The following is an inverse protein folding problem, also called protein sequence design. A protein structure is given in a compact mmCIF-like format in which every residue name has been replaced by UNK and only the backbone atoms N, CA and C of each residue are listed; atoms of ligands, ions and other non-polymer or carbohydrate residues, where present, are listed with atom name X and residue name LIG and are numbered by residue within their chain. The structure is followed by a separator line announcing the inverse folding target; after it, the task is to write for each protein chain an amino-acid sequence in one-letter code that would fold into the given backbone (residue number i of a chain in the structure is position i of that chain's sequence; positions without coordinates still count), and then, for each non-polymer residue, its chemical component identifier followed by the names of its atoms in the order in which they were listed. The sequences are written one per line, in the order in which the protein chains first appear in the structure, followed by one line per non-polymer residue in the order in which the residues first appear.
data_IF_150545958912
#
_entry.id   IF_150545958912
#
_cell.length_a   1.000
_cell.length_b   1.000
_cell.length_c   1.000
_cell.angle_alpha   90.00
_cell.angle_beta   90.00
_cell.angle_gamma   90.00
#
_symmetry.space_group_name_H-M   'P 1'
#
loop_
_entity.id
_entity.type
_entity.pdbx_description
1 polymer ?
#
# COMPACT_ATOMS: atom_id res chain seq x y z
N UNK A 1 -7.04 14.33 22.81
CA UNK A 1 -7.89 13.96 21.85
C UNK A 1 -6.51 13.62 20.86
N UNK A 2 -7.17 12.57 20.24
CA UNK A 2 -5.89 12.09 19.07
C UNK A 2 -5.80 12.96 17.85
N UNK A 3 -5.18 13.40 17.16
CA UNK A 3 -4.74 14.05 16.46
C UNK A 3 -4.60 12.88 15.02
N UNK A 4 -5.49 13.13 13.95
CA UNK A 4 -5.73 12.28 12.38
C UNK A 4 -4.21 13.32 11.64
N UNK A 5 -3.69 12.45 11.75
CA UNK A 5 -2.49 12.71 10.79
C UNK A 5 -3.43 13.78 9.15
N UNK A 6 -2.32 14.22 8.94
CA UNK A 6 -3.31 14.99 7.00
C UNK A 6 -3.54 13.69 5.87
N UNK A 7 -4.79 14.11 5.69
CA UNK A 7 -4.65 13.16 4.96
C UNK A 7 -3.94 12.73 3.50
N UNK A 8 -2.93 13.53 3.22
CA UNK A 8 -2.03 13.75 2.20
C UNK A 8 -0.85 12.92 2.62
N UNK A 9 -0.88 12.48 4.17
CA UNK A 9 0.54 12.03 4.81
C UNK A 9 0.17 10.94 4.51
N UNK A 10 1.32 9.92 4.33
CA UNK A 10 2.03 8.62 3.98
C UNK A 10 1.43 7.80 5.06
N UNK A 11 0.98 6.70 5.19
CA UNK A 11 0.68 5.64 6.36
C UNK A 11 1.79 4.57 6.10
N UNK A 12 2.00 4.14 7.23
CA UNK A 12 2.75 3.22 7.65
C UNK A 12 2.50 2.08 7.91
N UNK A 13 2.91 1.21 6.80
CA UNK A 13 2.01 -0.47 6.46
C UNK A 13 2.90 -1.23 8.07
N UNK A 14 2.10 -2.41 8.37
CA UNK A 14 2.86 -3.35 9.33
C UNK A 14 2.86 -3.31 10.64
N UNK A 15 2.53 -1.71 11.44
CA UNK A 15 1.60 -1.85 12.85
C UNK A 15 0.17 -1.47 12.69
N UNK A 16 -0.40 -1.89 14.12
CA UNK A 16 -1.35 -2.17 13.90
C UNK A 16 -2.36 -0.37 14.46
N UNK A 17 -1.33 0.23 15.23
CA UNK A 17 -1.63 1.46 15.46
C UNK A 17 -2.37 2.09 14.37
N UNK A 18 -1.36 1.81 13.54
CA UNK A 18 -1.55 2.59 11.67
C UNK A 18 -2.50 2.01 11.35
N UNK A 19 -3.20 0.52 11.52
CA UNK A 19 -4.31 0.59 10.43
C UNK A 19 -5.48 1.18 11.22
N UNK A 20 -5.72 1.45 12.70
CA UNK A 20 -6.59 2.31 13.13
C UNK A 20 -6.83 3.61 11.91
N UNK A 21 -5.69 4.41 11.94
CA UNK A 21 -5.82 5.92 11.17
C UNK A 21 -6.21 5.29 10.13
N UNK A 22 -5.72 4.06 9.59
CA UNK A 22 -6.05 4.31 7.91
C UNK A 22 -7.32 4.23 7.50
N UNK A 23 -8.54 3.31 8.73
CA UNK A 23 -9.60 3.62 8.65
C UNK A 23 -10.33 4.68 8.43
N UNK A 24 -9.66 6.02 9.38
CA UNK A 24 -10.42 7.00 10.17
C UNK A 24 -9.74 7.79 8.52
N UNK A 25 -8.87 7.63 8.14
CA UNK A 25 -8.55 8.54 6.71
C UNK A 25 -9.34 8.04 5.20
N UNK A 26 -9.61 6.79 5.64
CA UNK A 26 -10.64 6.03 4.13
C UNK A 26 -12.35 6.83 4.38
N UNK A 27 -12.56 7.14 5.70
CA UNK A 27 -13.85 7.63 6.02
C UNK A 27 -13.45 9.32 5.38
N UNK A 28 -12.60 9.92 5.03
CA UNK A 28 -12.23 10.87 4.76
C UNK A 28 -12.66 11.60 3.14
N UNK A 29 -12.60 12.95 3.15
CA UNK A 29 -13.16 13.50 2.12
C UNK A 29 -13.09 12.42 0.75
N UNK A 30 -12.11 12.61 0.34
CA UNK A 30 -12.07 11.60 -1.05
C UNK A 30 -12.43 9.91 -0.73
N UNK A 31 -11.35 9.39 -0.01
CA UNK A 31 -11.72 8.14 0.15
C UNK A 31 -11.39 6.85 -1.34
N UNK A 32 -11.09 7.51 -2.38
CA UNK A 32 -11.28 6.74 -3.74
C UNK A 32 -9.78 6.86 -3.74
N UNK A 33 -9.52 5.47 -4.40
CA UNK A 33 -9.84 4.31 -4.39
C UNK A 33 -10.32 3.51 -2.80
N UNK A 34 -11.70 2.86 -2.48
CA UNK A 34 -11.84 2.09 -0.88
C UNK A 34 -10.81 1.14 -1.39
N UNK A 35 -10.13 0.95 0.14
CA UNK A 35 -9.28 -0.59 -0.22
C UNK A 35 -9.75 -1.21 1.28
N UNK A 36 -9.08 -2.17 1.19
CA UNK A 36 -8.64 -2.94 2.65
C UNK A 36 -7.31 -3.61 2.32
N UNK A 37 -7.12 -3.93 4.18
CA UNK A 37 -5.39 -4.49 4.05
C UNK A 37 -6.16 -4.93 5.03
N UNK A 38 -5.80 -6.26 4.63
CA UNK A 38 -5.24 -8.08 5.43
C UNK A 38 -4.07 -8.58 5.21
N UNK A 39 -4.24 -9.53 6.65
CA UNK A 39 -3.37 -9.91 7.15
C UNK A 39 -3.81 -11.17 6.67
N UNK A 40 -2.58 -11.56 6.19
CA UNK A 40 -3.17 -13.34 5.26
C UNK A 40 -2.03 -14.02 6.27
N UNK A 41 -0.90 -14.49 6.47
CA UNK A 41 -0.23 -15.24 7.62
C UNK A 41 0.46 -14.61 8.66
N UNK A 42 0.04 -14.76 9.64
CA UNK A 42 0.64 -14.60 11.18
C UNK A 42 1.21 -15.67 11.95
N UNK A 43 2.49 -16.56 11.79
CA UNK A 43 2.78 -17.61 12.10
C UNK A 43 4.19 -17.06 12.34
N UNK A 44 4.54 -17.59 13.40
CA UNK A 44 6.66 -17.53 14.39
C UNK A 44 7.19 -17.92 12.90
N UNK A 45 7.09 -19.25 12.04
CA UNK A 45 7.94 -19.64 11.46
C UNK A 45 7.77 -19.21 10.04
N UNK A 46 6.63 -18.28 9.50
CA UNK A 46 6.59 -17.91 7.89
C UNK A 46 6.84 -16.60 8.26
N UNK A 47 6.84 -16.25 7.09
CA UNK A 47 7.39 -14.39 7.10
C UNK A 47 5.59 -14.09 7.52
N UNK A 48 5.24 -12.23 7.67
CA UNK A 48 4.40 -11.87 7.54
C UNK A 48 4.12 -11.19 6.34
N UNK A 49 2.82 -11.66 6.04
CA UNK A 49 1.71 -11.08 4.64
C UNK A 49 0.86 -10.50 5.01
N UNK A 50 1.01 -9.45 4.07
CA UNK A 50 -0.39 -8.32 3.32
C UNK A 50 -0.33 -8.06 2.44
N UNK A 51 -1.94 -8.05 2.43
CA UNK A 51 -2.35 -7.78 0.98
C UNK A 51 -3.33 -6.33 1.13
N UNK A 52 -2.92 -5.53 0.25
CA UNK A 52 -3.76 -4.47 0.02
C UNK A 52 -4.66 -4.66 -1.38
N UNK A 53 -5.75 -4.63 -0.74
CA UNK A 53 -6.99 -4.70 -2.37
C UNK A 53 -7.52 -3.08 -2.46
N UNK A 54 -7.67 -2.69 -3.80
CA UNK A 54 -8.36 -1.79 -4.09
C UNK A 54 -9.43 -1.74 -5.13
N UNK A 55 -10.17 -0.62 -4.54
CA UNK A 55 -11.62 -0.98 -6.16
C UNK A 55 -11.10 0.02 -7.07
N UNK A 56 -11.33 -0.65 -8.05
CA UNK A 56 -11.13 0.05 -9.01
C UNK A 56 -11.70 -0.46 -10.29
N UNK A 57 -13.07 -0.68 -9.95
CA UNK A 57 -13.56 -1.04 -11.46
C UNK A 57 -13.32 0.17 -12.37
N UNK A 58 -13.64 -0.22 -13.66
CA UNK A 58 -13.41 0.54 -14.76
C UNK A 58 -12.01 1.05 -15.13
N UNK A 59 -11.01 0.91 -14.64
CA UNK A 59 -9.81 0.69 -14.77
C UNK A 59 -9.03 -0.25 -15.61
N UNK A 60 -8.14 -0.05 -16.76
CA UNK A 60 -7.65 -1.11 -17.20
C UNK A 60 -6.33 -1.32 -16.76
N UNK A 61 -5.42 -2.39 -16.89
CA UNK A 61 -4.01 -2.57 -16.32
C UNK A 61 -3.29 -1.81 -16.93
N UNK A 62 -3.51 -0.96 -17.90
CA UNK A 62 -2.68 0.52 -18.80
C UNK A 62 -3.55 1.20 -18.19
N UNK A 63 -4.16 1.60 -17.34
CA UNK A 63 -4.23 3.11 -16.78
C UNK A 63 -3.90 2.76 -15.20
N UNK A 64 -3.11 1.76 -14.78
CA UNK A 64 -2.59 1.54 -13.54
C UNK A 64 -1.18 1.40 -13.36
N UNK A 65 -0.89 1.90 -12.20
CA UNK A 65 1.05 2.25 -12.44
C UNK A 65 1.30 1.63 -10.33
N UNK A 66 1.84 0.91 -10.69
CA UNK A 66 1.96 0.55 -9.03
C UNK A 66 3.50 0.51 -9.35
N UNK A 67 3.92 1.29 -7.93
CA UNK A 67 5.63 1.66 -8.04
C UNK A 67 5.86 1.57 -6.23
N UNK A 68 7.28 1.03 -6.33
CA UNK A 68 7.86 1.54 -5.02
C UNK A 68 8.84 2.30 -4.78
N UNK A 69 9.15 3.71 -4.43
CA UNK A 69 9.79 4.76 -4.89
C UNK A 69 10.10 4.51 -2.80
N UNK A 70 11.48 4.58 -2.96
CA UNK A 70 12.13 4.01 -1.34
C UNK A 70 11.28 3.31 -0.84
N UNK A 71 10.49 4.01 0.42
CA UNK A 71 9.77 2.96 1.52
C UNK A 71 8.41 3.07 1.34
N UNK A 72 8.35 3.75 0.22
CA UNK A 72 6.73 4.13 -0.25
C UNK A 72 6.58 3.02 -1.13
N UNK A 73 5.20 2.94 -1.33
CA UNK A 73 4.24 2.38 -2.17
C UNK A 73 3.12 3.24 -2.71
N UNK A 74 3.49 3.64 -4.22
CA UNK A 74 2.56 4.13 -4.67
C UNK A 74 2.11 3.58 -5.92
N UNK A 75 0.50 4.00 -5.72
CA UNK A 75 -0.02 3.56 -6.62
C UNK A 75 -1.09 4.57 -7.18
N UNK A 76 -0.76 4.65 -8.71
CA UNK A 76 -1.65 5.41 -9.78
C UNK A 76 -2.46 4.92 -10.64
N UNK A 77 -3.52 5.95 -11.00
CA UNK A 77 -4.63 5.43 -11.79
C UNK A 77 -5.37 6.80 -12.35
N UNK A 78 -5.02 6.48 -13.75
CA UNK A 78 -5.65 7.71 -14.96
C UNK A 78 -6.64 6.97 -15.99
N UNK A 79 -7.67 7.06 -15.81
CA UNK A 79 -8.82 7.21 -16.99
C UNK A 79 -8.40 8.00 -18.02
N UNK A 80 -8.94 7.97 -19.10
CA UNK A 80 -9.30 9.50 -20.30
C UNK A 80 -10.96 8.84 -20.57
N UNK A 81 -11.13 10.18 -20.78
CA UNK A 81 -12.49 10.19 -21.09
C UNK A 81 -12.60 9.87 -22.56
N UNK A 82 -13.38 9.05 -23.26
CA UNK A 82 -13.78 8.75 -24.72
C UNK A 82 -14.86 9.68 -25.37
N UNK A 83 -14.17 10.01 -25.92
CA UNK A 83 -14.53 11.21 -27.00
C UNK A 83 -15.26 11.29 -27.92
N UNK A 84 -15.65 9.96 -28.43
CA UNK A 84 -16.37 9.27 -29.02
C UNK A 84 -17.85 8.95 -29.00
N UNK A 85 -17.49 9.27 -27.88
CA UNK A 85 -19.06 8.78 -26.72
C UNK A 85 -19.98 9.65 -27.15
N UNK A 86 -21.64 9.73 -27.21
CA UNK A 86 -22.67 10.70 -26.99
C UNK A 86 -23.17 10.27 -25.88
N UNK A 87 -23.52 10.60 -25.09
CA UNK A 87 -23.99 10.13 -23.45
C UNK A 87 -25.04 11.22 -23.53
N UNK A 88 -26.42 10.48 -23.34
CA UNK A 88 -27.68 11.11 -22.82
C UNK A 88 -27.89 11.62 -21.81
N UNK A 89 -27.00 10.53 -20.72
CA UNK A 89 -26.79 10.80 -19.05
C UNK A 89 -25.70 10.42 -19.06
N UNK A 90 -24.63 10.96 -18.02
CA UNK A 90 -23.27 10.94 -18.13
C UNK A 90 -22.92 11.05 -16.39
N UNK A 91 -23.24 9.88 -15.71
CA UNK A 91 -23.01 9.69 -13.77
C UNK A 91 -21.97 9.11 -13.76
N UNK A 92 -21.02 9.14 -14.52
CA UNK A 92 -19.51 8.16 -14.39
C UNK A 92 -18.58 8.89 -15.11
N UNK A 93 -18.09 9.60 -14.29
CA UNK A 93 -16.85 10.10 -14.86
C UNK A 93 -15.58 9.87 -14.77
N UNK A 94 -14.40 10.06 -16.12
CA UNK A 94 -13.12 9.53 -15.69
C UNK A 94 -12.24 10.07 -14.47
N UNK A 95 -11.96 8.87 -13.91
CA UNK A 95 -11.09 8.92 -12.26
C UNK A 95 -9.37 9.00 -12.74
N UNK A 96 -9.03 9.93 -11.81
CA UNK A 96 -7.23 9.67 -11.39
C UNK A 96 -7.27 9.68 -10.19
N UNK A 97 -6.34 8.88 -9.45
CA UNK A 97 -6.36 8.84 -8.07
C UNK A 97 -4.82 8.78 -7.92
N UNK A 98 -3.95 9.01 -6.46
CA UNK A 98 -2.54 8.50 -6.13
C UNK A 98 -3.37 8.11 -4.29
N UNK A 99 -2.31 7.10 -4.47
CA UNK A 99 -2.35 6.54 -3.13
C UNK A 99 -0.80 5.77 -2.53
N UNK A 100 -0.47 6.82 -1.69
CA UNK A 100 0.86 6.69 -0.79
C UNK A 100 0.91 5.83 0.23
N UNK A 101 1.37 4.23 0.78
CA UNK A 101 1.30 3.96 1.82
C UNK A 101 3.24 3.98 1.80
N UNK A 102 3.32 4.15 3.36
CA UNK A 102 4.39 3.87 3.75
C UNK A 102 4.95 2.36 4.44
N UNK A 103 5.76 2.11 3.81
CA UNK A 103 6.40 0.77 3.88
C UNK A 103 6.95 0.50 5.23
N UNK A 104 6.83 -0.09 6.44
CA UNK A 104 7.81 -0.65 7.62
C UNK A 104 8.71 -1.18 6.94
N UNK A 105 10.29 -1.08 7.61
CA UNK A 105 11.42 -1.50 7.32
C UNK A 105 11.12 -3.19 7.20
N UNK A 106 11.94 -3.38 6.01
CA UNK A 106 11.68 -4.72 5.67
C UNK A 106 10.61 -5.43 4.59
N UNK A 107 10.08 -4.74 4.53
CA UNK A 107 8.34 -4.83 3.59
C UNK A 107 8.98 -4.76 2.10
N UNK A 108 8.37 -5.86 1.75
CA UNK A 108 8.99 -5.94 -0.17
C UNK A 108 7.22 -6.01 -0.28
N UNK A 109 7.24 -5.88 -2.00
CA UNK A 109 6.15 -5.85 -2.34
C UNK A 109 6.72 -7.09 -3.61
N UNK A 110 5.66 -7.65 -3.03
CA UNK A 110 5.95 -9.52 -4.07
C UNK A 110 5.18 -9.81 -5.76
N UNK A 111 4.21 -8.31 -5.80
CA UNK A 111 3.30 -8.52 -6.78
C UNK A 111 1.97 -8.06 -6.45
N UNK A 112 1.06 -7.42 -7.81
CA UNK A 112 0.29 -6.96 -8.17
C UNK A 112 -0.82 -7.64 -8.96
N UNK A 113 -1.81 -7.98 -8.64
CA UNK A 113 -2.86 -8.43 -9.57
C UNK A 113 -4.40 -7.64 -9.81
N UNK A 114 -4.96 -7.92 -10.49
CA UNK A 114 -5.84 -6.68 -11.69
C UNK A 114 -7.04 -8.11 -11.84
N UNK A 115 -7.75 -8.05 -11.03
CA UNK A 115 -9.45 -9.32 -11.27
C UNK A 115 -10.42 -8.66 -10.85
N UNK A 116 -11.55 -8.79 -11.75
CA UNK A 116 -12.77 -8.51 -11.15
C UNK A 116 -13.40 -7.40 -10.50
N UNK A 117 -12.12 -6.09 -11.24
CA UNK A 117 -12.00 -4.76 -10.93
C UNK A 117 -11.36 -4.34 -9.24
N UNK A 118 -10.51 -5.40 -8.88
CA UNK A 118 -9.84 -5.32 -7.47
C UNK A 118 -8.81 -5.52 -8.09
N UNK A 119 -7.58 -4.26 -7.43
CA UNK A 119 -6.45 -4.41 -7.69
C UNK A 119 -5.70 -5.37 -6.40
N UNK A 120 -4.96 -5.96 -6.11
CA UNK A 120 -4.84 -6.86 -5.21
C UNK A 120 -3.16 -6.82 -5.31
N UNK A 121 -2.48 -6.07 -4.15
CA UNK A 121 -0.97 -5.62 -3.68
C UNK A 121 -0.53 -6.74 -2.37
N UNK A 122 0.68 -7.71 -2.85
CA UNK A 122 0.91 -8.47 -1.94
C UNK A 122 2.05 -7.95 -1.84
N UNK A 123 2.01 -7.80 -0.01
CA UNK A 123 3.41 -7.49 0.75
C UNK A 123 3.73 -8.82 1.50
N UNK A 124 5.80 -8.79 1.42
CA UNK A 124 5.77 -9.84 2.85
C UNK A 124 6.95 -9.17 3.66
N UNK A 125 7.08 -9.21 4.88
CA UNK A 125 7.80 -8.99 5.67
C UNK A 125 8.78 -10.21 6.18
N UNK A 126 10.06 -10.45 4.88
CA UNK A 126 10.69 -11.67 5.43
C UNK A 126 11.27 -11.34 7.46
N UNK A 127 11.33 -13.01 7.34
CA UNK A 127 11.74 -12.94 9.15
C UNK A 127 13.12 -12.06 8.62
N UNK A 128 13.87 -11.25 9.84
CA UNK A 128 15.09 -10.78 9.56
C UNK A 128 15.85 -11.86 10.36
N UNK A 129 17.26 -12.39 9.27
CA UNK A 129 17.94 -12.92 9.67
C UNK A 129 18.63 -11.95 10.98
N UNK A 130 18.64 -12.97 12.30
CA UNK A 130 19.83 -12.82 13.13
C UNK A 130 20.93 -12.62 12.86
N UNK A 131 21.58 -11.66 12.45
CA UNK A 131 23.25 -11.31 12.37
C UNK A 131 23.76 -11.24 13.49
N UNK A 132 24.33 -12.70 13.96
CA UNK A 132 25.51 -12.22 15.43
C UNK A 132 27.06 -12.02 14.79
N UNK A 133 27.75 -10.95 15.11
CA UNK A 133 28.93 -10.97 15.16
C UNK A 133 29.46 -10.42 16.23
N UNK A 134 30.81 -11.47 16.15
CA UNK A 134 31.71 -11.60 17.05
C UNK A 134 32.75 -10.71 16.99
N UNK A 135 33.10 -9.31 18.24
CA UNK A 135 34.19 -8.86 17.92
C UNK A 135 34.81 -9.03 18.70
N UNK A 136 36.52 -9.63 18.36
CA UNK A 136 37.20 -9.56 19.09
C UNK A 136 37.85 -8.41 19.65
N UNK A 137 38.58 -8.78 21.06
CA UNK A 137 38.56 -7.59 22.08
C UNK A 137 40.43 -7.54 22.13
N UNK A 138 40.77 -6.58 21.73
CA UNK A 138 42.12 -6.40 21.49
C UNK A 138 42.62 -5.79 23.25
N UNK A 139 43.76 -6.56 23.49
CA UNK A 139 44.09 -6.32 24.47
C UNK A 139 45.35 -5.24 24.64
N UNK A 140 45.15 -4.16 25.25
CA UNK A 140 46.46 -3.18 25.16
C UNK A 140 47.50 -3.42 26.00
N UNK A 141 49.20 -2.46 26.16
CA UNK A 141 49.59 -2.93 27.46
C UNK A 141 49.87 -1.68 27.26
N UNK A 142 50.12 -1.40 28.69
CA UNK A 142 50.17 0.03 29.14
C UNK A 142 52.10 0.82 28.59
#
# INVERSE_FOLDING_TARGET
MSRVPSLSSPFLLGFDEIERLLDRVAKGADGYPPYNIERLVRDDQNPERLRITLAVAGFTRDQLDVCVEENQLVIRGRQHDDKSRQYLHRGIAARQFQRIFVLADGMEVRGADLKNGLLAIDLIRPQAERIVKTIAINEQDD
#
